data_IF_140181480068
#
_entry.id   IF_140181480068
#
_cell.length_a   1.000
_cell.length_b   1.000
_cell.length_c   1.000
_cell.angle_alpha   90.00
_cell.angle_beta   90.00
_cell.angle_gamma   90.00
#
_symmetry.space_group_name_H-M   'P 1'
#
loop_
_entity.id
_entity.type
_entity.pdbx_description
1 polymer ?
#
# COMPACT_ATOMS: atom_id res chain seq x y z
N UNK A 1 -19.90 34.67 -20.99
CA UNK A 1 -19.91 34.24 -19.69
C UNK A 1 -19.43 33.02 -19.40
N UNK A 2 -20.37 32.17 -19.31
CA UNK A 2 -20.75 30.95 -18.93
C UNK A 2 -19.67 29.82 -19.52
N UNK A 3 -19.14 30.25 -20.53
CA UNK A 3 -17.48 29.30 -21.06
C UNK A 3 -16.47 29.72 -20.54
N UNK A 4 -16.23 30.82 -19.85
CA UNK A 4 -15.31 31.35 -19.43
C UNK A 4 -14.99 30.62 -17.63
N UNK A 5 -16.00 30.72 -17.08
CA UNK A 5 -16.29 30.30 -15.74
C UNK A 5 -15.86 29.16 -15.74
N UNK A 6 -16.62 28.06 -16.80
CA UNK A 6 -16.26 26.34 -16.99
C UNK A 6 -15.01 26.00 -17.40
N UNK A 7 -14.24 27.08 -18.03
CA UNK A 7 -13.15 26.59 -18.33
C UNK A 7 -12.13 26.73 -17.22
N UNK A 8 -12.24 27.62 -16.42
CA UNK A 8 -11.84 28.22 -14.56
C UNK A 8 -11.78 27.05 -13.73
N UNK A 9 -13.33 26.74 -13.56
CA UNK A 9 -13.29 25.93 -12.82
C UNK A 9 -12.45 24.15 -13.29
N UNK A 10 -11.84 23.72 -14.81
CA UNK A 10 -11.87 22.93 -15.02
C UNK A 10 -10.23 23.17 -14.90
N UNK A 11 -9.21 24.05 -15.00
CA UNK A 11 -8.56 24.96 -14.61
C UNK A 11 -7.92 24.09 -13.38
N UNK A 12 -8.84 24.39 -12.34
CA UNK A 12 -8.56 24.48 -11.05
C UNK A 12 -8.61 22.88 -10.80
N UNK A 13 -9.57 21.80 -10.96
CA UNK A 13 -9.53 20.70 -11.55
C UNK A 13 -8.03 20.05 -12.02
N UNK A 14 -7.85 20.70 -13.09
CA UNK A 14 -6.30 19.92 -13.32
C UNK A 14 -5.05 20.29 -12.45
N UNK A 15 -5.39 21.50 -12.18
CA UNK A 15 -4.24 22.01 -10.82
C UNK A 15 -4.29 21.03 -9.76
N UNK A 16 -5.19 20.81 -9.46
CA UNK A 16 -5.95 19.44 -7.92
C UNK A 16 -4.92 18.21 -8.63
N UNK A 17 -5.75 17.44 -9.65
CA UNK A 17 -4.46 16.33 -10.52
C UNK A 17 -3.03 16.34 -10.79
N UNK A 18 -2.97 17.93 -10.84
CA UNK A 18 -1.16 17.69 -11.11
C UNK A 18 -0.62 17.87 -9.31
N UNK A 19 -1.43 18.41 -8.56
CA UNK A 19 -0.83 18.23 -6.89
C UNK A 19 -0.59 16.72 -6.82
N UNK A 20 -2.10 16.07 -7.26
CA UNK A 20 -2.25 14.54 -6.15
C UNK A 20 -1.23 13.53 -7.23
N UNK A 21 -0.75 13.97 -8.56
CA UNK A 21 -0.17 13.00 -9.21
C UNK A 21 1.58 12.90 -8.15
N UNK A 22 2.12 14.43 -7.64
CA UNK A 22 3.43 14.37 -6.78
C UNK A 22 2.61 13.34 -5.65
N UNK A 23 1.67 13.47 -4.98
CA UNK A 23 1.68 12.54 -4.15
C UNK A 23 1.63 11.30 -4.95
N UNK A 24 0.94 10.89 -5.62
CA UNK A 24 0.96 9.33 -6.07
C UNK A 24 2.58 8.43 -6.44
N UNK A 25 3.37 9.75 -7.08
CA UNK A 25 4.79 9.59 -7.00
C UNK A 25 5.30 9.53 -5.82
N UNK A 26 4.92 10.02 -4.70
CA UNK A 26 5.46 9.86 -3.56
C UNK A 26 5.60 8.16 -2.87
N UNK A 27 4.01 7.66 -3.17
CA UNK A 27 3.53 6.56 -2.79
C UNK A 27 4.17 5.46 -3.70
N UNK A 28 4.06 5.73 -5.05
CA UNK A 28 4.85 4.44 -5.50
C UNK A 28 5.85 4.75 -4.91
N UNK A 29 7.45 5.70 -4.56
CA UNK A 29 8.27 5.56 -4.07
C UNK A 29 8.29 4.64 -3.27
N UNK A 30 7.64 5.11 -2.09
CA UNK A 30 7.30 4.57 -0.84
C UNK A 30 7.15 2.95 -0.78
N UNK A 31 6.22 2.22 -1.90
CA UNK A 31 5.89 1.32 -2.05
C UNK A 31 7.09 0.33 -2.70
N UNK A 32 8.20 1.29 -3.10
CA UNK A 32 9.13 0.51 -4.33
C UNK A 32 10.08 0.24 -2.55
N UNK A 33 10.21 1.23 -1.59
CA UNK A 33 11.75 0.89 -0.88
C UNK A 33 10.90 0.18 0.37
N UNK A 34 9.32 0.16 0.33
CA UNK A 34 9.21 -0.89 1.46
C UNK A 34 9.73 -1.99 1.17
N UNK A 35 9.59 -2.57 -0.17
CA UNK A 35 10.04 -4.12 -0.49
C UNK A 35 11.55 -4.31 -0.06
N UNK A 36 12.45 -3.00 -0.01
CA UNK A 36 13.89 -3.41 0.45
C UNK A 36 14.00 -3.50 1.70
N UNK A 37 13.10 -2.86 2.89
CA UNK A 37 13.16 -2.63 4.21
C UNK A 37 12.60 -4.14 4.65
N UNK A 38 11.19 -4.57 3.75
CA UNK A 38 10.87 -5.93 4.37
C UNK A 38 11.51 -7.11 4.13
N UNK A 39 12.73 -6.97 3.15
CA UNK A 39 14.01 -7.63 2.43
C UNK A 39 14.90 -7.81 3.66
N UNK A 40 15.23 -6.47 4.37
CA UNK A 40 15.85 -6.44 5.60
C UNK A 40 15.72 -6.35 6.72
N UNK A 41 14.23 -6.80 6.96
CA UNK A 41 13.94 -6.99 8.33
C UNK A 41 13.87 -5.81 9.04
N UNK A 42 13.90 -4.50 8.34
CA UNK A 42 13.91 -3.42 9.17
C UNK A 42 12.29 -2.99 9.50
N UNK A 43 11.52 -3.26 10.28
CA UNK A 43 10.82 -3.17 11.15
C UNK A 43 10.00 -1.70 11.39
N UNK A 44 11.12 -1.08 12.48
CA UNK A 44 10.94 0.25 12.56
C UNK A 44 10.94 0.94 11.21
N UNK A 45 11.80 1.12 10.01
CA UNK A 45 11.66 1.91 9.21
C UNK A 45 10.32 1.65 8.44
N UNK A 46 9.92 0.05 8.43
CA UNK A 46 8.20 -0.34 7.66
C UNK A 46 7.39 0.68 8.41
N UNK A 47 7.61 0.67 9.93
CA UNK A 47 6.43 1.62 10.51
C UNK A 47 6.78 3.11 10.08
N UNK A 48 7.21 3.47 10.10
CA UNK A 48 7.58 5.07 9.73
C UNK A 48 7.11 4.92 8.50
N UNK A 49 7.28 4.17 7.12
CA UNK A 49 7.08 4.18 5.76
C UNK A 49 5.37 3.71 5.78
N UNK A 50 4.92 3.11 6.69
CA UNK A 50 3.45 3.22 6.52
C UNK A 50 2.58 4.19 7.00
N UNK A 51 3.43 5.06 8.31
CA UNK A 51 2.38 6.35 8.83
C UNK A 51 3.20 7.41 7.10
N UNK A 52 3.96 7.14 7.13
CA UNK A 52 4.30 8.37 6.03
C UNK A 52 3.36 8.08 4.56
N UNK A 53 3.23 7.17 4.77
CA UNK A 53 2.03 6.40 3.38
C UNK A 53 0.46 7.20 4.09
N UNK A 54 -0.26 7.16 4.63
CA UNK A 54 -1.14 7.37 5.63
C UNK A 54 -1.34 9.18 5.79
N UNK A 55 -0.38 9.99 5.61
CA UNK A 55 -0.45 11.10 5.85
C UNK A 55 -0.36 11.55 4.51
N UNK A 56 -0.27 10.60 3.14
CA UNK A 56 0.07 11.26 1.89
C UNK A 56 -1.48 11.19 1.59
N UNK A 57 -2.18 9.46 1.73
CA UNK A 57 -3.65 9.34 1.76
C UNK A 57 -4.22 10.41 2.00
N UNK A 58 -3.63 10.73 3.35
CA UNK A 58 -4.38 12.40 3.82
C UNK A 58 -4.51 13.86 2.67
N UNK A 59 -3.26 13.71 2.54
CA UNK A 59 -3.15 15.35 1.46
C UNK A 59 -3.62 14.95 0.37
N UNK A 60 -3.84 14.00 -0.56
CA UNK A 60 -5.04 13.96 -1.50
C UNK A 60 -6.15 13.98 -1.35
N UNK A 61 -6.85 13.58 -0.20
CA UNK A 61 -8.09 13.67 0.22
C UNK A 61 -8.18 15.18 0.50
N UNK A 62 -7.19 16.05 1.22
CA UNK A 62 -7.84 17.25 1.13
C UNK A 62 -7.44 18.29 -0.58
N UNK A 63 -7.23 17.92 -1.34
CA UNK A 63 -6.80 18.07 -2.61
C UNK A 63 -8.43 17.67 -3.31
N UNK A 64 -8.47 16.65 -3.13
CA UNK A 64 -9.84 16.35 -3.42
C UNK A 64 -11.45 16.95 -2.82
N UNK A 65 -11.01 17.32 -1.65
CA UNK A 65 -12.20 17.83 -0.84
C UNK A 65 -12.18 19.31 -1.70
N UNK A 66 -10.83 20.06 -1.92
CA UNK A 66 -10.73 21.38 -2.56
C UNK A 66 -11.34 21.50 -3.75
N UNK A 67 -11.25 19.83 -4.98
CA UNK A 67 -11.47 19.99 -6.33
C UNK A 67 -13.06 19.39 -6.07
N UNK A 68 -13.58 19.25 -5.19
CA UNK A 68 -14.87 18.71 -5.32
C UNK A 68 -16.10 19.98 -5.00
N UNK A 69 -16.18 21.15 -5.27
CA UNK A 69 -16.85 22.55 -5.36
C UNK A 69 -16.93 22.78 -6.93
N UNK A 70 -15.45 22.66 -7.18
CA UNK A 70 -15.08 22.52 -8.78
C UNK A 70 -16.01 21.59 -9.62
N UNK A 71 -15.89 20.74 -9.16
CA UNK A 71 -16.44 19.68 -10.35
C UNK A 71 -18.38 19.90 -9.88
N UNK A 72 -19.01 20.05 -8.99
CA UNK A 72 -20.24 20.31 -8.61
C UNK A 72 -20.17 21.87 -9.83
N UNK A 73 -19.91 22.52 -9.49
CA UNK A 73 -19.95 24.01 -10.72
C UNK A 73 -19.98 23.56 -12.39
N UNK A 74 -19.11 22.35 -12.35
CA UNK A 74 -18.93 21.95 -13.89
C UNK A 74 -20.76 21.31 -14.25
N UNK A 75 -20.73 20.52 -13.00
CA UNK A 75 -22.03 19.37 -13.23
C UNK A 75 -23.18 20.18 -13.30
N UNK A 76 -23.34 21.39 -12.59
CA UNK A 76 -24.52 22.46 -12.59
C UNK A 76 -24.64 23.50 -14.24
N UNK A 77 -23.32 23.62 -14.56
CA UNK A 77 -22.94 24.52 -15.44
C UNK A 77 -23.87 24.04 -16.96
N UNK A 78 -23.45 22.43 -16.94
CA UNK A 78 -23.56 21.36 -17.71
C UNK A 78 -24.57 20.06 -17.58
N UNK A 79 -25.78 20.63 -16.95
CA UNK A 79 -26.62 20.38 -16.60
C UNK A 79 -26.41 18.36 -16.45
N UNK A 80 -25.65 18.12 -16.10
CA UNK A 80 -24.66 16.47 -16.07
C UNK A 80 -25.55 16.15 -14.52
N UNK A 81 -25.76 14.73 -14.55
CA UNK A 81 -25.93 13.93 -13.36
C UNK A 81 -24.67 14.01 -12.69
N UNK A 82 -23.66 13.58 -13.13
CA UNK A 82 -22.25 13.79 -12.06
C UNK A 82 -20.98 14.12 -13.09
N UNK A 83 -20.28 14.38 -12.60
CA UNK A 83 -18.88 14.91 -13.45
C UNK A 83 -18.32 13.70 -14.37
N UNK A 84 -18.12 14.26 -15.36
CA UNK A 84 -17.81 12.93 -16.38
C UNK A 84 -16.84 13.55 -17.43
N UNK A 85 -15.47 13.12 -17.66
CA UNK A 85 -14.88 13.87 -18.66
C UNK A 85 -14.76 13.43 -19.98
N UNK A 86 -15.66 12.62 -20.47
CA UNK A 86 -16.22 12.31 -21.93
C UNK A 86 -17.21 13.00 -22.18
N UNK A 87 -18.24 14.05 -21.31
CA UNK A 87 -18.88 15.48 -21.18
C UNK A 87 -18.40 16.66 -21.16
N UNK A 88 -17.36 16.40 -20.63
CA UNK A 88 -16.96 17.82 -20.86
C UNK A 88 -15.48 18.39 -21.70
N UNK A 89 -14.87 17.04 -22.25
CA UNK A 89 -13.83 16.93 -23.20
C UNK A 89 -14.05 18.11 -24.40
N UNK A 90 -15.17 18.50 -25.19
CA UNK A 90 -15.33 18.67 -26.48
C UNK A 90 -16.44 20.49 -25.93
N UNK A 91 -16.36 20.61 -24.72
CA UNK A 91 -16.59 21.84 -24.14
C UNK A 91 -15.86 23.22 -23.51
N UNK A 92 -14.68 22.31 -23.92
CA UNK A 92 -13.43 23.21 -22.79
C UNK A 92 -12.10 23.63 -24.03
N UNK A 93 -11.71 24.06 -23.60
CA UNK A 93 -10.74 24.75 -24.51
C UNK A 93 -9.22 23.45 -25.00
N UNK A 94 -9.34 22.86 -26.01
CA UNK A 94 -8.22 21.84 -26.53
C UNK A 94 -7.20 21.78 -25.65
N UNK A 95 -6.88 22.94 -25.17
CA UNK A 95 -5.24 22.72 -24.58
C UNK A 95 -5.62 22.41 -23.08
N UNK A 96 -6.54 22.84 -22.25
CA UNK A 96 -7.13 22.14 -20.94
C UNK A 96 -7.44 20.96 -21.44
N UNK A 97 -8.38 20.07 -22.19
CA UNK A 97 -8.91 18.83 -22.37
C UNK A 97 -7.68 18.22 -22.70
N UNK A 98 -6.36 18.53 -23.24
CA UNK A 98 -4.93 17.63 -23.64
C UNK A 98 -4.51 17.36 -21.91
N UNK A 99 -4.10 18.57 -21.09
CA UNK A 99 -3.53 18.21 -20.24
C UNK A 99 -4.72 17.73 -18.72
N UNK A 100 -5.89 17.84 -19.53
CA UNK A 100 -7.05 16.82 -18.05
C UNK A 100 -6.72 15.38 -18.30
N UNK A 101 -6.46 15.17 -20.06
CA UNK A 101 -6.40 13.78 -20.58
C UNK A 101 -4.68 13.24 -19.84
N UNK A 102 -3.69 13.94 -19.95
CA UNK A 102 -2.35 13.95 -19.85
C UNK A 102 -2.14 13.46 -17.96
N UNK A 103 -2.77 14.03 -17.34
CA UNK A 103 -2.76 13.94 -15.83
C UNK A 103 -3.38 13.23 -15.83
N UNK A 104 -4.68 12.77 -15.94
CA UNK A 104 -5.60 11.64 -15.36
C UNK A 104 -5.21 10.55 -16.24
N UNK A 105 -4.20 10.63 -17.24
CA UNK A 105 -3.45 8.93 -17.72
C UNK A 105 -2.41 8.77 -16.58
N UNK A 106 -1.50 9.92 -16.02
CA UNK A 106 -0.29 9.58 -14.97
C UNK A 106 -1.00 9.23 -13.66
N UNK A 107 -1.93 10.17 -13.09
CA UNK A 107 -2.52 9.45 -12.37
C UNK A 107 -3.15 7.63 -12.39
N UNK A 108 -3.32 7.48 -13.38
CA UNK A 108 -4.01 6.19 -13.91
C UNK A 108 -2.60 5.17 -13.79
N UNK A 109 -1.33 5.52 -14.40
CA UNK A 109 -0.43 4.87 -14.19
C UNK A 109 0.30 4.54 -13.26
N UNK A 110 0.81 5.55 -12.56
CA UNK A 110 1.13 5.61 -10.83
C UNK A 110 0.24 4.65 -10.17
N UNK A 111 -1.17 4.64 -10.20
CA UNK A 111 -2.08 3.76 -9.59
C UNK A 111 -1.91 2.69 -9.85
N UNK A 112 -1.56 2.00 -11.01
CA UNK A 112 -1.12 0.67 -12.04
C UNK A 112 0.21 0.30 -11.06
N UNK A 113 1.23 1.13 -10.89
CA UNK A 113 2.43 0.54 -10.41
C UNK A 113 2.61 0.81 -9.28
N UNK A 114 1.77 1.67 -8.46
CA UNK A 114 1.57 1.24 -6.62
C UNK A 114 0.76 -0.29 -6.64
N UNK A 115 -0.40 -0.56 -7.09
CA UNK A 115 -1.34 -1.53 -6.70
C UNK A 115 0.15 -3.36 -7.68
N UNK A 116 0.55 -2.85 -8.33
CA UNK A 116 1.87 -3.82 -8.53
C UNK A 116 2.59 -4.42 -7.46
N UNK A 117 3.61 -2.74 -7.32
CA UNK A 117 4.28 -2.65 -5.72
C UNK A 117 3.61 -3.38 -4.59
N UNK A 118 2.84 -3.05 -4.41
CA UNK A 118 2.05 -3.51 -3.19
C UNK A 118 1.65 -4.47 -3.30
N UNK A 119 1.17 -5.44 -4.23
CA UNK A 119 0.79 -6.91 -4.18
C UNK A 119 2.40 -7.35 -3.89
N UNK A 120 3.49 -7.35 -4.43
CA UNK A 120 4.56 -7.77 -4.78
C UNK A 120 5.10 -7.62 -3.14
N UNK A 121 5.24 -6.50 -2.56
CA UNK A 121 5.38 -6.45 -0.75
C UNK A 121 4.57 -7.47 -0.59
N UNK A 122 3.47 -7.18 -0.32
CA UNK A 122 2.17 -8.32 0.11
C UNK A 122 2.67 -9.76 0.60
N UNK A 123 2.91 -9.86 -0.94
CA UNK A 123 3.37 -11.66 -1.10
C UNK A 123 4.60 -11.74 -0.05
N UNK A 124 5.66 -11.21 -0.20
CA UNK A 124 6.94 -11.37 0.51
C UNK A 124 6.44 -11.21 1.97
N UNK A 125 5.97 -10.50 2.44
CA UNK A 125 5.13 -10.08 3.84
C UNK A 125 4.70 -11.38 4.50
N UNK A 126 3.87 -12.03 3.36
CA UNK A 126 3.22 -13.48 3.99
C UNK A 126 4.58 -14.53 3.65
N UNK A 127 5.21 -14.33 2.71
CA UNK A 127 6.52 -15.72 2.82
C UNK A 127 7.36 -15.43 4.03
N UNK A 128 7.85 -14.60 4.32
CA UNK A 128 8.61 -13.73 5.58
C UNK A 128 7.53 -14.56 6.84
N UNK A 129 6.49 -14.04 6.82
CA UNK A 129 5.44 -14.50 8.03
C UNK A 129 5.37 -16.05 8.00
N UNK A 130 5.37 -17.04 7.26
CA UNK A 130 5.57 -18.78 7.04
C UNK A 130 6.69 -18.84 7.33
N UNK A 131 7.84 -18.50 6.96
CA UNK A 131 9.38 -18.55 7.42
C UNK A 131 9.66 -18.61 8.63
N UNK A 132 9.11 -17.39 9.74
CA UNK A 132 9.38 -17.09 11.00
C UNK A 132 8.66 -18.27 11.70
N UNK A 133 6.94 -18.15 11.15
CA UNK A 133 6.02 -19.44 12.11
C UNK A 133 6.43 -20.84 11.80
N UNK A 134 7.44 -21.29 10.93
CA UNK A 134 8.32 -22.19 11.10
C UNK A 134 9.23 -22.76 11.62
N UNK A 135 9.86 -21.13 12.10
CA UNK A 135 11.14 -21.31 12.86
C UNK A 135 10.75 -20.74 14.47
N UNK A 136 9.55 -20.67 14.77
CA UNK A 136 8.87 -20.51 15.80
C UNK A 136 8.38 -22.33 16.30
N UNK A 137 8.24 -22.67 15.44
CA UNK A 137 7.60 -24.19 15.50
C UNK A 137 8.57 -25.18 15.72
N UNK A 138 9.61 -24.81 15.36
CA UNK A 138 11.30 -25.60 15.93
C UNK A 138 11.78 -25.22 16.67
N UNK A 139 11.75 -23.69 17.13
CA UNK A 139 12.35 -23.66 18.83
C UNK A 139 11.16 -24.55 19.89
N UNK A 140 10.00 -24.37 20.03
CA UNK A 140 9.08 -25.02 20.60
C UNK A 140 9.24 -26.10 20.69
N UNK A 141 9.54 -26.99 19.51
CA UNK A 141 9.93 -28.61 19.78
C UNK A 141 11.41 -28.67 20.10
N UNK A 142 12.21 -27.98 19.91
CA UNK A 142 13.38 -28.02 20.50
C UNK A 142 13.31 -27.79 21.94
N UNK A 143 12.43 -26.84 22.55
CA UNK A 143 12.52 -26.53 23.94
C UNK A 143 11.95 -28.28 24.56
N UNK A 144 10.72 -28.62 23.98
CA UNK A 144 9.81 -29.91 24.24
C UNK A 144 10.86 -30.44 24.62
N UNK A 145 11.43 -30.75 23.50
CA UNK A 145 13.12 -32.10 23.52
C UNK A 145 13.86 -31.86 24.90
N UNK A 146 14.52 -30.41 24.97
CA UNK A 146 15.24 -30.43 26.02
C UNK A 146 14.38 -30.61 27.39
N UNK A 147 13.78 -30.48 27.74
CA UNK A 147 12.60 -30.53 28.87
C UNK A 147 12.31 -32.56 29.08
N UNK A 148 12.15 -32.67 28.09
CA UNK A 148 11.98 -34.41 28.01
C UNK A 148 13.13 -34.92 28.16
N UNK A 149 14.46 -34.37 27.99
CA UNK A 149 15.94 -35.26 28.44
C UNK A 149 16.29 -34.75 29.63
N UNK A 150 16.07 -33.29 30.02
CA UNK A 150 16.33 -32.82 31.23
C UNK A 150 15.12 -32.90 32.81
N UNK A 151 14.12 -33.51 32.20
CA UNK A 151 13.42 -34.18 33.41
C UNK A 151 13.56 -35.58 34.04
N UNK A 152 14.07 -36.33 32.88
CA UNK A 152 14.29 -37.34 33.74
C UNK A 152 15.32 -37.44 34.47
N UNK A 153 14.65 -37.91 35.85
CA UNK A 153 15.12 -38.36 37.18
C UNK A 153 16.05 -39.01 37.36
N UNK A 154 17.02 -38.17 38.08
CA UNK A 154 18.76 -39.13 38.28
C UNK A 154 18.62 -40.50 38.94
N UNK A 155 17.75 -41.27 38.52
CA UNK A 155 17.37 -42.54 39.39
C UNK A 155 16.79 -43.67 38.37
N UNK A 156 18.05 -43.97 37.24
CA UNK A 156 18.39 -45.69 36.81
C UNK A 156 18.74 -45.93 37.99
N UNK A 157 17.89 -47.16 38.48
CA UNK A 157 18.42 -48.20 39.67
C UNK A 157 19.51 -48.71 38.38
N UNK A 158 21.38 -49.31 38.85
CA UNK A 158 21.59 -50.17 37.82
C UNK A 158 20.92 -50.97 37.04
N UNK A 159 21.91 -51.13 36.12
CA UNK A 159 21.07 -52.66 35.00
C UNK A 159 21.26 -54.18 35.77
N UNK A 160 20.20 -54.59 36.42
CA UNK A 160 20.46 -55.47 37.08
C UNK A 160 20.45 -56.86 35.80
N UNK A 161 21.40 -57.29 35.42
CA UNK A 161 22.04 -58.19 34.52
C UNK A 161 21.08 -59.60 35.03
N UNK A 162 20.22 -60.42 34.66
CA UNK A 162 20.00 -61.68 35.28
C UNK A 162 20.43 -62.29 33.85
N UNK A 163 21.80 -62.84 34.83
CA UNK A 163 22.61 -63.63 34.32
C UNK A 163 21.91 -65.20 35.65
N UNK A 164 21.07 -65.76 34.40
CA UNK A 164 20.28 -67.04 34.65
C UNK A 164 21.38 -68.00 34.05
N UNK A 165 22.43 -68.34 35.10
CA UNK A 165 23.21 -70.06 34.28
C UNK A 165 21.91 -70.68 35.33
N UNK A 166 21.87 -71.79 34.37
CA UNK A 166 21.44 -72.93 34.54
C UNK A 166 22.03 -73.77 34.22
#
# INVERSE_FOLDING_TARGET
MKVKNLNSHIEHIINGYQQQSVFYEQLRNLSRQLRELIETDNWQEIDKALDARADIIKNINEINSDMEPHKKEVVELLHLKEFNLAKVQDLIYPQLRRKLEEETQKIKDLLKEIVTWDRQNMKIMEEHKISISQELKQIKQYREFQQAYLDRPEMFPEPVFFDKKK
#
